data_IF_593714537700
#
_entry.id   IF_593714537700
#
_cell.length_a   1.000
_cell.length_b   1.000
_cell.length_c   1.000
_cell.angle_alpha   90.00
_cell.angle_beta   90.00
_cell.angle_gamma   90.00
#
_symmetry.space_group_name_H-M   'P 1'
#
loop_
_entity.id
_entity.type
_entity.pdbx_description
1 polymer ?
#
# COMPACT_ATOMS: atom_id res chain seq x y z
N UNK A 1 4.94 33.25 -84.47
CA UNK A 1 5.33 33.78 -83.59
C UNK A 1 4.71 33.18 -82.22
N UNK A 2 5.55 32.92 -80.84
CA UNK A 2 5.34 32.41 -79.98
C UNK A 2 4.00 32.56 -78.88
N UNK A 3 3.67 32.37 -77.98
CA UNK A 3 4.23 31.50 -77.14
C UNK A 3 2.82 30.97 -76.17
N UNK A 4 3.79 29.90 -75.54
CA UNK A 4 3.38 28.43 -74.64
C UNK A 4 2.60 29.01 -73.71
N UNK A 5 1.47 28.36 -72.83
CA UNK A 5 1.01 27.97 -71.21
C UNK A 5 0.12 29.26 -70.83
N UNK A 6 -1.31 28.90 -70.27
CA UNK A 6 -1.02 28.07 -69.04
C UNK A 6 -2.73 27.82 -68.74
N UNK A 7 -3.24 26.43 -68.95
CA UNK A 7 -4.69 26.45 -68.72
C UNK A 7 -4.65 26.12 -66.95
N UNK A 8 -5.39 26.99 -66.07
CA UNK A 8 -5.99 25.43 -65.09
C UNK A 8 -7.63 25.03 -64.99
N UNK A 9 -7.50 23.86 -65.69
CA UNK A 9 -9.13 23.19 -65.74
C UNK A 9 -9.56 23.30 -63.99
N UNK A 10 -10.57 23.59 -63.99
CA UNK A 10 -11.30 23.58 -62.75
C UNK A 10 -12.52 22.15 -62.81
N UNK A 11 -11.73 20.76 -63.00
CA UNK A 11 -12.35 20.12 -62.66
C UNK A 11 -12.69 19.85 -61.18
N UNK A 12 -13.82 18.88 -60.86
CA UNK A 12 -13.70 18.38 -59.29
C UNK A 12 -13.50 17.13 -59.17
N UNK A 13 -12.56 17.06 -58.09
CA UNK A 13 -12.78 15.45 -57.52
C UNK A 13 -12.90 15.17 -56.18
N UNK A 14 -14.06 14.83 -55.58
CA UNK A 14 -14.11 13.64 -54.78
C UNK A 14 -13.24 13.65 -53.27
N UNK A 15 -14.19 14.26 -52.36
CA UNK A 15 -14.05 13.36 -51.07
C UNK A 15 -13.69 12.65 -50.98
N UNK A 16 -12.62 12.40 -50.00
CA UNK A 16 -11.85 11.40 -49.29
C UNK A 16 -10.72 11.78 -48.32
N UNK A 17 -11.14 11.43 -47.39
CA UNK A 17 -10.63 11.45 -45.79
C UNK A 17 -8.93 12.21 -45.49
N UNK A 18 -9.81 13.20 -44.36
CA UNK A 18 -8.81 13.35 -43.03
C UNK A 18 -9.50 13.90 -41.77
N UNK A 19 -10.29 13.04 -41.58
CA UNK A 19 -11.12 12.79 -40.07
C UNK A 19 -10.70 12.09 -39.27
N UNK A 20 -9.13 11.67 -39.23
CA UNK A 20 -8.32 10.36 -38.50
C UNK A 20 -7.11 11.65 -37.34
N UNK A 21 -7.41 12.59 -37.87
CA UNK A 21 -6.71 13.72 -36.47
C UNK A 21 -6.61 14.42 -35.64
N UNK A 22 -8.67 14.82 -35.34
CA UNK A 22 -9.05 14.90 -34.15
C UNK A 22 -9.47 13.63 -33.51
N UNK A 23 -10.24 12.68 -34.09
CA UNK A 23 -10.51 11.37 -33.50
C UNK A 23 -9.52 11.03 -32.94
N UNK A 24 -8.25 10.33 -33.02
CA UNK A 24 -7.28 10.46 -32.49
C UNK A 24 -6.92 10.61 -30.83
N UNK A 25 -6.90 11.91 -30.89
CA UNK A 25 -6.51 12.91 -29.94
C UNK A 25 -8.00 12.96 -28.95
N UNK A 26 -9.28 12.44 -29.15
CA UNK A 26 -10.52 12.42 -28.46
C UNK A 26 -10.18 10.93 -27.98
N UNK A 27 -9.43 9.90 -28.43
CA UNK A 27 -9.47 8.28 -28.34
C UNK A 27 -8.47 8.09 -27.42
N UNK A 28 -6.80 9.07 -27.48
CA UNK A 28 -6.34 9.15 -26.80
C UNK A 28 -6.64 9.78 -25.25
N UNK A 29 -7.37 10.58 -25.39
CA UNK A 29 -7.81 11.39 -23.67
C UNK A 29 -8.61 10.50 -23.50
N UNK A 30 -9.73 9.33 -23.47
CA UNK A 30 -10.34 8.54 -22.97
C UNK A 30 -9.64 7.09 -22.21
N UNK A 31 -8.02 6.56 -23.03
CA UNK A 31 -7.17 5.67 -22.81
C UNK A 31 -6.54 6.14 -21.58
N UNK A 32 -5.95 7.32 -21.33
CA UNK A 32 -4.86 7.64 -20.32
C UNK A 32 -5.20 8.25 -19.03
N UNK A 33 -6.28 7.59 -18.79
CA UNK A 33 -6.37 8.15 -17.09
C UNK A 33 -6.56 6.68 -16.19
N UNK A 34 -6.76 5.50 -16.78
CA UNK A 34 -6.64 4.17 -16.05
C UNK A 34 -4.85 3.82 -15.96
N UNK A 35 -3.98 4.11 -16.59
CA UNK A 35 -2.77 3.84 -16.35
C UNK A 35 -2.21 4.72 -15.33
N UNK A 36 -2.33 5.48 -15.12
CA UNK A 36 -1.75 6.58 -14.11
C UNK A 36 -2.30 6.24 -12.66
N UNK A 37 -3.34 5.56 -12.09
CA UNK A 37 -3.91 5.14 -11.06
C UNK A 37 -3.80 3.88 -10.48
N UNK A 38 -3.11 3.05 -11.80
CA UNK A 38 -2.50 1.47 -11.06
C UNK A 38 -1.27 1.75 -10.61
N UNK A 39 -0.09 2.55 -10.73
CA UNK A 39 0.94 2.80 -9.99
C UNK A 39 1.23 3.72 -8.89
N UNK A 40 -0.26 4.27 -8.79
CA UNK A 40 0.13 5.38 -7.55
C UNK A 40 -0.80 4.55 -6.41
N UNK A 41 -1.42 3.54 -6.44
CA UNK A 41 -2.83 2.56 -6.36
C UNK A 41 -1.39 1.14 -5.39
N UNK A 42 -0.51 1.32 -6.27
CA UNK A 42 -0.04 0.20 -5.98
C UNK A 42 1.43 0.47 -4.88
N UNK A 43 1.71 2.02 -4.98
CA UNK A 43 2.69 2.33 -4.58
C UNK A 43 1.98 2.96 -2.73
N UNK A 44 1.03 3.34 -3.15
CA UNK A 44 0.43 3.40 -1.60
C UNK A 44 -0.21 1.96 -0.93
N UNK A 45 -0.54 1.00 -1.29
CA UNK A 45 -0.66 -0.10 -0.96
C UNK A 45 0.79 -1.18 -0.42
N UNK A 46 2.37 -0.55 -1.08
CA UNK A 46 3.07 -0.57 -1.00
C UNK A 46 3.69 0.28 0.91
N UNK A 47 3.57 1.57 0.53
CA UNK A 47 3.41 2.32 1.72
C UNK A 47 2.23 1.49 3.10
N UNK A 48 1.82 1.55 2.73
CA UNK A 48 0.45 0.62 3.70
C UNK A 48 1.40 -0.35 4.74
N UNK A 49 1.76 -1.36 3.70
CA UNK A 49 2.42 -2.43 3.83
C UNK A 49 3.77 -2.48 5.02
N UNK A 50 4.08 -1.38 4.29
CA UNK A 50 5.54 -0.60 5.38
C UNK A 50 5.22 -0.25 6.67
N UNK A 51 4.47 0.85 6.66
CA UNK A 51 4.08 1.11 7.59
C UNK A 51 3.33 0.20 8.75
N UNK A 52 2.69 -0.99 8.29
CA UNK A 52 2.06 -2.04 9.06
C UNK A 52 3.57 -3.04 9.21
N UNK A 53 4.31 -3.00 8.86
CA UNK A 53 5.72 -3.82 9.48
C UNK A 53 5.96 -2.93 10.64
N UNK A 54 6.32 -1.83 9.96
CA UNK A 54 7.17 -0.67 11.42
C UNK A 54 6.39 -0.85 12.27
N UNK A 55 4.78 -0.81 12.44
CA UNK A 55 4.14 -0.80 13.70
C UNK A 55 4.09 -2.09 14.51
N UNK A 56 3.89 -3.53 13.62
CA UNK A 56 4.36 -4.47 14.52
C UNK A 56 6.22 -4.68 14.98
N UNK A 57 7.27 -4.26 14.23
CA UNK A 57 8.38 -3.86 14.58
C UNK A 57 8.38 -3.31 16.15
N UNK A 58 7.70 -2.43 16.21
CA UNK A 58 7.59 -1.57 17.60
C UNK A 58 7.13 -1.67 18.71
N UNK A 59 5.94 -2.53 18.18
CA UNK A 59 5.54 -3.64 19.04
C UNK A 59 6.04 -4.53 19.66
N UNK A 60 6.44 -5.28 18.69
CA UNK A 60 7.59 -6.63 19.32
C UNK A 60 8.64 -6.40 20.27
N UNK A 61 9.26 -4.87 19.17
CA UNK A 61 10.54 -4.33 20.50
C UNK A 61 9.64 -4.18 21.59
N UNK A 62 8.71 -3.12 21.91
CA UNK A 62 8.40 -3.36 23.14
C UNK A 62 7.79 -4.47 24.16
N UNK A 63 7.36 -5.59 23.47
CA UNK A 63 7.08 -6.59 23.85
C UNK A 63 8.76 -6.92 24.85
N UNK A 64 9.77 -7.27 24.10
CA UNK A 64 10.72 -7.82 24.00
C UNK A 64 11.50 -7.02 25.14
N UNK A 65 10.47 -5.73 25.96
CA UNK A 65 11.36 -4.84 27.00
C UNK A 65 10.26 -5.36 28.42
N UNK A 66 9.55 -5.78 28.05
CA UNK A 66 8.29 -6.40 29.29
C UNK A 66 8.38 -7.50 29.48
N UNK A 67 9.10 -8.49 28.62
CA UNK A 67 9.05 -9.75 28.95
C UNK A 67 10.63 -10.33 29.65
N UNK A 68 10.78 -10.83 30.94
CA UNK A 68 11.99 -11.23 31.56
C UNK A 68 12.99 -11.42 30.66
N UNK A 69 14.27 -11.57 30.12
CA UNK A 69 15.31 -12.22 29.18
C UNK A 69 14.94 -11.67 27.91
N UNK A 70 13.68 -11.02 27.23
CA UNK A 70 13.06 -11.11 25.93
C UNK A 70 13.83 -10.10 25.13
N UNK A 71 14.93 -9.94 25.43
CA UNK A 71 15.46 -8.32 24.38
C UNK A 71 16.55 -9.28 23.29
N UNK A 72 16.50 -10.70 23.84
CA UNK A 72 17.14 -11.38 22.49
C UNK A 72 16.56 -12.12 21.76
N UNK A 73 15.71 -12.08 22.10
CA UNK A 73 14.50 -13.26 22.15
C UNK A 73 14.03 -12.82 20.42
N UNK A 74 14.12 -13.93 19.41
CA UNK A 74 13.32 -14.22 18.22
C UNK A 74 11.88 -14.42 18.52
N UNK A 75 10.84 -13.45 17.14
CA UNK A 75 9.34 -13.61 18.01
C UNK A 75 8.98 -14.35 18.42
N UNK A 76 9.16 -15.60 17.58
CA UNK A 76 8.52 -17.04 18.23
C UNK A 76 8.37 -17.74 19.69
N UNK A 77 10.28 -17.41 19.71
CA UNK A 77 10.60 -17.95 21.32
C UNK A 77 10.38 -16.79 22.13
N UNK A 78 9.87 -15.28 21.95
CA UNK A 78 9.50 -14.21 22.11
C UNK A 78 8.00 -14.61 22.74
N UNK A 79 7.19 -14.75 21.83
CA UNK A 79 5.88 -15.22 22.24
C UNK A 79 5.54 -16.35 23.07
N UNK A 80 6.16 -17.37 23.18
CA UNK A 80 6.60 -18.72 23.96
C UNK A 80 6.59 -17.55 25.52
N UNK A 81 7.61 -17.41 25.63
CA UNK A 81 8.37 -15.98 27.11
C UNK A 81 7.21 -15.67 27.42
N UNK A 82 6.47 -14.45 26.79
CA UNK A 82 5.71 -13.87 27.10
C UNK A 82 4.14 -14.62 27.77
N UNK A 83 3.31 -15.64 27.12
CA UNK A 83 3.00 -16.69 27.43
C UNK A 83 3.13 -16.95 29.17
N UNK A 84 4.42 -18.05 28.84
CA UNK A 84 4.65 -18.03 30.48
C UNK A 84 4.43 -16.84 31.33
N UNK A 85 5.17 -16.69 30.99
CA UNK A 85 5.15 -14.61 31.82
C UNK A 85 3.99 -14.29 32.47
N UNK A 86 2.71 -13.95 31.74
CA UNK A 86 1.44 -13.74 32.08
C UNK A 86 0.76 -14.55 33.07
N UNK A 87 1.36 -16.31 32.22
CA UNK A 87 0.96 -17.61 33.70
C UNK A 87 1.44 -17.03 34.97
N UNK A 88 2.41 -16.66 34.75
CA UNK A 88 3.16 -16.35 36.22
C UNK A 88 2.40 -15.25 36.97
N UNK A 89 2.47 -14.03 36.38
CA UNK A 89 2.01 -12.80 36.88
C UNK A 89 0.66 -13.35 37.44
N UNK A 90 -0.52 -14.21 36.29
CA UNK A 90 -1.75 -14.15 36.96
C UNK A 90 -2.07 -15.09 38.23
N UNK A 91 -0.53 -16.03 37.88
CA UNK A 91 -0.39 -17.03 39.76
C UNK A 91 -0.57 -16.28 40.77
N UNK A 92 0.22 -14.77 40.47
CA UNK A 92 1.19 -14.16 41.53
C UNK A 92 0.34 -13.32 42.24
N UNK A 93 -0.41 -12.80 41.31
CA UNK A 93 -1.65 -11.94 41.47
C UNK A 93 -2.71 -12.56 42.55
N UNK A 94 -3.42 -13.68 41.55
CA UNK A 94 -4.07 -14.81 42.40
C UNK A 94 -3.70 -15.02 43.51
N UNK A 95 -2.57 -15.73 44.10
CA UNK A 95 -2.03 -15.84 45.08
C UNK A 95 -2.34 -14.65 46.34
N UNK A 96 -1.83 -13.48 45.76
CA UNK A 96 -1.53 -12.61 46.73
C UNK A 96 -3.51 -12.15 47.17
N UNK A 97 -3.95 -12.11 45.98
CA UNK A 97 -5.54 -11.54 46.58
C UNK A 97 -6.33 -12.88 47.00
N UNK A 98 -5.70 -13.87 46.98
CA UNK A 98 -6.69 -15.15 48.61
C UNK A 98 -5.58 -14.87 49.60
N UNK A 99 -4.64 -14.40 49.88
CA UNK A 99 -3.79 -14.19 50.79
C UNK A 99 -4.07 -12.71 51.55
N UNK A 100 -4.66 -11.74 50.68
CA UNK A 100 -5.29 -10.56 51.25
C UNK A 100 -6.75 -10.65 51.60
N UNK A 101 -7.36 -11.81 51.16
CA UNK A 101 -9.48 -12.11 51.72
C UNK A 101 -8.63 -12.54 52.98
N UNK A 102 -7.42 -13.48 53.90
CA UNK A 102 -7.68 -14.51 54.16
C UNK A 102 -6.87 -13.56 55.47
N UNK A 103 -6.38 -12.22 55.42
CA UNK A 103 -5.91 -11.18 56.25
C UNK A 103 -6.58 -9.69 56.07
N UNK A 104 -7.35 -9.78 55.62
CA UNK A 104 -8.47 -8.73 56.19
C UNK A 104 -8.87 -8.85 57.69
N UNK A 105 -9.05 -7.67 58.21
CA UNK A 105 -9.45 -7.86 60.40
C UNK A 105 -11.05 -7.92 60.13
#
# INVERSE_FOLDING_TARGET
MGLIRYIPSSSPPTDHHHTSSGLRRIIMRRRSTTSRSTVVRNQALLMMMRRRRWEVRMKVRRLQKLVPGGRELEPEQLFLEAAKYILQLRVQVNVLQALSKLYKP
#
